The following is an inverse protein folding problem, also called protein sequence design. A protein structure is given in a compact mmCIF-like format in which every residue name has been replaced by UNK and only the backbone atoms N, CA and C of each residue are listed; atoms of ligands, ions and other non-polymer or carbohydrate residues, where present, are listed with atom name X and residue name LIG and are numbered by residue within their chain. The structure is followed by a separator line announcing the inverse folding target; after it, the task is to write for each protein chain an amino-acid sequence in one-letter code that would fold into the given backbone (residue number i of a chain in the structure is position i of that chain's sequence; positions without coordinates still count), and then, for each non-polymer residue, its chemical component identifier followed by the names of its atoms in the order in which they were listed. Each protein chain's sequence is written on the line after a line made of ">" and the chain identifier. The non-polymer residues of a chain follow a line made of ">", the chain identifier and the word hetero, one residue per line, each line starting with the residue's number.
data_IF_233470066673
#
_entry.id   IF_233470066673
#
_cell.length_a   1.000
_cell.length_b   1.000
_cell.length_c   1.000
_cell.angle_alpha   90.00
_cell.angle_beta   90.00
_cell.angle_gamma   90.00
#
_symmetry.space_group_name_H-M   'P 1'
#
loop_
_entity.id
_entity.type
_entity.pdbx_description
1 polymer ?
#
# COMPACT_ATOMS: atom_id res chain seq x y z
N UNK A 1 -20.91 -12.09 -39.97
CA UNK A 1 -21.45 -12.18 -38.69
C UNK A 1 -20.60 -10.57 -38.97
N UNK A 2 -20.74 -9.67 -38.24
CA UNK A 2 -20.30 -8.61 -37.57
C UNK A 2 -19.75 -8.70 -36.41
N UNK A 3 -18.87 -8.59 -35.70
CA UNK A 3 -18.22 -8.56 -34.64
C UNK A 3 -18.69 -7.56 -33.99
N UNK A 4 -19.33 -7.85 -32.82
CA UNK A 4 -19.58 -6.68 -31.65
C UNK A 4 -17.85 -5.83 -31.25
N UNK A 5 -17.94 -4.79 -30.96
CA UNK A 5 -16.59 -3.85 -30.92
C UNK A 5 -16.24 -4.25 -29.41
N UNK A 6 -14.75 -4.99 -29.35
CA UNK A 6 -14.71 -4.89 -27.88
C UNK A 6 -15.43 -4.01 -26.81
N UNK A 7 -16.01 -3.81 -25.80
CA UNK A 7 -16.25 -2.81 -24.61
C UNK A 7 -14.95 -2.40 -24.29
N UNK A 8 -14.89 -1.20 -24.69
CA UNK A 8 -13.37 -0.36 -23.71
C UNK A 8 -14.14 -0.23 -22.49
N UNK A 9 -13.15 -1.18 -21.27
CA UNK A 9 -13.30 -1.18 -19.76
C UNK A 9 -12.95 -0.10 -19.42
N UNK A 10 -13.55 0.95 -19.07
CA UNK A 10 -13.18 2.37 -18.55
C UNK A 10 -12.59 1.88 -17.04
N UNK A 11 -11.27 1.78 -17.10
CA UNK A 11 -11.24 2.11 -15.56
C UNK A 11 -11.19 2.75 -14.86
N UNK A 12 -11.97 3.55 -14.09
CA UNK A 12 -12.15 4.42 -13.51
C UNK A 12 -11.67 4.32 -12.33
N UNK A 13 -10.58 4.66 -11.66
CA UNK A 13 -10.44 4.81 -10.56
C UNK A 13 -10.17 6.14 -10.13
N UNK A 14 -11.52 6.83 -8.95
CA UNK A 14 -12.11 7.59 -8.26
C UNK A 14 -11.03 7.54 -7.16
N UNK A 15 -10.07 8.51 -6.71
CA UNK A 15 -9.76 9.27 -5.40
C UNK A 15 -10.55 10.37 -5.44
N UNK A 16 -11.11 9.96 -3.95
CA UNK A 16 -11.63 10.88 -3.68
C UNK A 16 -11.14 12.03 -2.45
N UNK A 17 -10.47 13.01 -2.35
CA UNK A 17 -9.65 13.89 -1.57
C UNK A 17 -10.18 14.37 -0.52
N UNK A 18 -10.22 14.38 0.59
CA UNK A 18 -10.97 15.20 1.60
C UNK A 18 -10.31 16.38 1.86
N UNK A 19 -10.27 17.68 1.14
CA UNK A 19 -9.26 18.95 1.26
C UNK A 19 -9.37 19.03 2.66
N UNK A 20 -8.76 19.69 3.28
CA UNK A 20 -7.95 20.21 4.73
C UNK A 20 -7.20 21.47 4.08
N UNK A 21 -7.45 23.16 4.64
CA UNK A 21 -7.03 23.89 4.05
C UNK A 21 -5.74 24.29 4.03
N UNK A 22 -4.73 24.50 2.91
CA UNK A 22 -3.74 24.52 2.75
C UNK A 22 -2.89 23.99 2.19
N UNK A 23 -1.83 24.62 1.08
CA UNK A 23 -0.97 24.20 -0.14
C UNK A 23 0.04 22.98 0.78
N UNK A 24 -0.43 21.93 0.91
CA UNK A 24 0.18 21.05 1.85
C UNK A 24 1.20 20.24 0.13
N UNK A 25 2.36 19.85 1.13
CA UNK A 25 3.76 19.16 0.18
C UNK A 25 3.42 18.11 -0.54
N UNK A 26 3.50 17.83 -1.80
CA UNK A 26 3.18 16.33 -2.65
C UNK A 26 4.22 15.56 -1.90
N UNK A 27 3.62 14.30 -1.01
CA UNK A 27 4.67 13.57 -0.97
C UNK A 27 4.68 12.31 -1.36
N UNK A 28 3.67 11.88 -1.93
CA UNK A 28 3.92 10.72 -3.74
C UNK A 28 2.88 10.99 -5.15
N UNK A 29 3.38 11.26 -5.95
CA UNK A 29 2.81 11.52 -7.12
C UNK A 29 3.03 10.13 -8.29
N UNK A 30 2.24 9.81 -8.75
CA UNK A 30 2.08 8.90 -10.01
C UNK A 30 2.22 9.76 -11.15
N UNK A 31 2.47 9.76 -12.06
CA UNK A 31 2.45 9.87 -13.36
C UNK A 31 2.40 9.49 -14.51
N UNK A 32 1.33 9.42 -15.12
CA UNK A 32 1.02 8.40 -16.42
C UNK A 32 1.15 6.86 -16.24
N UNK A 33 0.85 6.29 -14.77
CA UNK A 33 1.15 5.22 -14.69
C UNK A 33 0.76 4.14 -15.16
N UNK A 34 1.12 3.18 -15.27
CA UNK A 34 0.38 2.11 -16.18
C UNK A 34 1.06 0.69 -15.89
N UNK A 35 0.21 -0.39 -15.65
CA UNK A 35 0.68 -2.13 -15.78
C UNK A 35 -0.31 -2.51 -16.67
N UNK A 36 0.41 -3.67 -17.06
CA UNK A 36 0.01 -4.63 -17.62
C UNK A 36 0.74 -6.12 -17.33
N UNK A 37 -0.33 -6.71 -17.06
CA UNK A 37 0.37 -8.43 -16.56
C UNK A 37 -0.25 -9.33 -17.39
N UNK A 38 0.98 -9.81 -17.60
CA UNK A 38 1.07 -10.75 -19.08
C UNK A 38 0.75 -12.20 -18.20
N UNK A 39 -0.31 -13.55 -18.58
CA UNK A 39 -0.31 -14.68 -18.14
C UNK A 39 -0.68 -15.27 -19.44
N UNK A 40 0.86 -15.85 -19.67
CA UNK A 40 0.67 -16.49 -21.06
C UNK A 40 0.40 -15.93 -22.32
N UNK A 41 -0.86 -16.28 -22.56
CA UNK A 41 -1.28 -15.12 -24.42
C UNK A 41 -1.87 -14.60 -23.77
N UNK A 42 -2.87 -14.33 -22.62
CA UNK A 42 -3.34 -13.05 -22.29
C UNK A 42 -2.64 -11.97 -21.47
N UNK A 43 -2.93 -10.62 -21.78
CA UNK A 43 -2.53 -9.60 -21.42
C UNK A 43 -3.74 -8.80 -20.84
N UNK A 44 -3.30 -8.30 -19.80
CA UNK A 44 -4.35 -7.28 -18.75
C UNK A 44 -4.00 -5.82 -18.60
N UNK A 45 -4.49 -5.48 -18.82
CA UNK A 45 -3.78 -3.55 -18.72
C UNK A 45 -4.87 -3.46 -17.27
N UNK A 46 -3.95 -3.42 -16.04
CA UNK A 46 -4.70 -3.13 -14.51
C UNK A 46 -4.67 -1.60 -14.67
N UNK A 47 -3.81 -0.73 -14.96
CA UNK A 47 -3.54 0.41 -14.91
C UNK A 47 -3.39 1.22 -16.45
N UNK A 48 -4.24 2.10 -17.00
CA UNK A 48 -3.98 3.01 -17.93
C UNK A 48 -3.45 4.54 -17.92
N UNK A 49 -2.29 4.65 -17.95
CA UNK A 49 -1.76 6.24 -17.46
C UNK A 49 -2.72 7.38 -16.49
N UNK A 50 -2.48 6.85 -15.19
CA UNK A 50 -3.20 6.98 -14.21
C UNK A 50 -2.61 7.95 -13.99
N UNK A 51 -2.54 9.45 -13.10
CA UNK A 51 -2.01 10.71 -12.18
C UNK A 51 -3.06 10.46 -11.26
N UNK A 52 -1.74 10.60 -10.03
CA UNK A 52 -2.68 10.53 -8.87
C UNK A 52 -1.34 11.51 -7.92
N UNK A 53 -1.61 12.54 -7.05
CA UNK A 53 -1.16 13.02 -5.88
C UNK A 53 -1.68 12.86 -4.49
N UNK A 54 -0.54 12.51 -4.13
CA UNK A 54 -0.51 12.33 -2.42
C UNK A 54 0.18 13.52 -1.61
N UNK A 55 -1.00 14.42 -0.41
CA UNK A 55 -0.01 15.30 0.00
C UNK A 55 0.02 15.00 1.34
N UNK A 56 1.01 15.45 1.69
CA UNK A 56 1.74 15.61 3.80
C UNK A 56 0.22 15.69 4.55
N UNK A 57 0.01 14.65 5.63
CA UNK A 57 -1.09 14.54 6.25
C UNK A 57 -2.55 14.20 5.58
N UNK A 58 -2.79 13.80 4.35
CA UNK A 58 -3.85 13.74 3.49
C UNK A 58 -4.53 12.32 3.84
N UNK A 59 -5.23 11.83 4.07
CA UNK A 59 -6.18 11.15 3.58
C UNK A 59 -6.84 10.62 2.79
N UNK A 60 -6.28 10.00 1.70
CA UNK A 60 -7.19 9.65 0.80
C UNK A 60 -8.13 8.43 0.59
N UNK A 61 -8.87 8.07 -0.19
CA UNK A 61 -9.75 6.33 -0.14
C UNK A 61 -9.70 6.36 -1.76
N UNK A 62 -9.32 4.90 -2.33
CA UNK A 62 -9.72 4.91 -3.41
C UNK A 62 -10.76 4.07 -3.67
N UNK A 63 -11.67 4.40 -4.29
CA UNK A 63 -13.03 3.82 -4.66
C UNK A 63 -13.04 3.24 -5.85
N UNK A 64 -13.59 1.78 -6.44
CA UNK A 64 -13.95 1.70 -7.74
C UNK A 64 -14.72 -0.05 -7.16
N UNK A 65 -15.07 -0.51 -8.28
CA UNK A 65 -15.35 -2.06 -7.81
C UNK A 65 -14.36 -2.87 -8.09
N UNK A 66 -14.22 -4.07 -8.03
CA UNK A 66 -13.36 -4.94 -8.05
C UNK A 66 -12.93 -5.31 -9.45
N UNK A 67 -11.72 -5.03 -9.13
CA UNK A 67 -10.56 -5.36 -10.42
C UNK A 67 -10.37 -3.85 -11.23
N UNK A 68 -10.98 -3.03 -10.71
CA UNK A 68 -10.59 -1.66 -11.03
C UNK A 68 -9.10 -1.19 -10.82
N UNK A 69 -8.22 -1.77 -10.34
CA UNK A 69 -7.11 -1.77 -10.27
C UNK A 69 -6.30 -1.01 -9.27
N UNK A 70 -7.24 -0.85 -7.96
CA UNK A 70 -7.03 -0.73 -6.92
C UNK A 70 -5.81 -0.52 -6.25
N UNK A 71 -5.81 -1.97 -5.81
CA UNK A 71 -4.82 -3.15 -5.46
C UNK A 71 -3.32 -2.93 -6.09
N UNK A 72 -3.51 -3.09 -7.21
CA UNK A 72 -2.30 -2.47 -8.10
C UNK A 72 -1.76 -0.93 -8.25
N UNK A 73 -2.38 -0.29 -7.80
CA UNK A 73 -2.11 0.95 -7.83
C UNK A 73 -1.65 1.22 -6.66
N UNK A 74 -1.92 0.79 -5.27
CA UNK A 74 -1.25 0.72 -4.06
C UNK A 74 -0.09 -0.55 -4.46
N UNK A 75 -0.04 -1.09 -4.68
CA UNK A 75 1.25 -1.79 -4.69
C UNK A 75 2.62 -1.34 -5.68
N UNK A 76 2.22 -0.44 -6.86
CA UNK A 76 2.95 0.45 -7.41
C UNK A 76 3.69 1.91 -6.46
N UNK A 77 2.33 2.22 -6.04
CA UNK A 77 2.90 3.24 -4.97
C UNK A 77 3.84 2.93 -4.01
N UNK A 78 3.51 2.26 -3.39
CA UNK A 78 4.20 1.54 -2.77
C UNK A 78 6.00 0.46 -2.52
N UNK A 79 6.14 0.69 -4.04
CA UNK A 79 7.72 -0.17 -4.47
C UNK A 79 7.41 -1.72 -4.32
N UNK A 80 5.93 -2.09 -4.32
CA UNK A 80 6.22 -3.78 -3.93
C UNK A 80 5.95 -4.26 -5.63
N UNK A 81 5.31 -3.89 -6.79
CA UNK A 81 5.41 -4.12 -7.84
C UNK A 81 5.74 -3.17 -8.57
N UNK A 82 6.37 -3.07 -10.19
CA UNK A 82 6.90 -2.91 -11.15
C UNK A 82 5.97 -1.91 -11.92
N UNK A 83 6.03 -0.95 -12.28
CA UNK A 83 5.35 -0.03 -13.61
C UNK A 83 6.10 -0.60 -14.94
N UNK A 84 4.70 -0.92 -16.07
CA UNK A 84 5.00 -0.90 -17.21
C UNK A 84 5.30 -0.23 -17.81
N UNK A 85 5.09 1.00 -17.47
CA UNK A 85 5.41 2.54 -18.15
C UNK A 85 4.59 3.52 -17.04
N UNK A 86 5.42 5.17 -17.41
CA UNK A 86 5.16 6.08 -16.03
C UNK A 86 6.00 6.23 -15.14
N UNK A 87 5.86 7.15 -13.84
CA UNK A 87 6.52 6.97 -13.04
C UNK A 87 6.35 7.16 -11.38
N UNK A 88 6.45 6.68 -10.74
CA UNK A 88 6.26 6.86 -9.22
C UNK A 88 7.32 8.13 -8.48
N UNK A 89 6.63 9.01 -8.10
CA UNK A 89 8.11 10.00 -7.53
C UNK A 89 7.77 10.29 -5.76
N UNK A 90 8.36 10.17 -5.04
CA UNK A 90 8.31 10.66 -3.33
C UNK A 90 9.29 11.63 -3.24
N UNK A 91 8.17 12.79 -3.13
CA UNK A 91 8.89 14.17 -2.72
C UNK A 91 9.50 14.42 -4.35
N UNK A 92 10.89 15.00 -4.25
CA UNK A 92 11.37 15.58 -5.64
C UNK A 92 11.62 14.21 -6.42
N UNK A 93 11.89 13.24 -5.77
CA UNK A 93 12.51 11.87 -6.55
C UNK A 93 11.85 10.94 -6.83
N UNK A 94 12.50 10.55 -8.45
CA UNK A 94 11.70 9.52 -8.78
C UNK A 94 12.49 8.48 -8.58
N UNK A 95 11.22 6.97 -7.96
CA UNK A 95 11.94 6.03 -7.67
C UNK A 95 12.11 5.42 -8.72
N UNK A 96 13.34 4.03 -8.10
CA UNK A 96 13.98 3.38 -9.38
C UNK A 96 13.51 2.18 -9.18
N UNK A 97 12.44 1.62 -9.81
CA UNK A 97 12.56 0.02 -9.74
C UNK A 97 12.56 -0.31 -10.32
N UNK A 98 14.24 -0.35 -11.01
CA UNK A 98 15.32 -1.18 -11.35
C UNK A 98 16.51 -1.77 -10.34
N UNK A 99 16.09 -0.81 -9.51
CA UNK A 99 17.44 -0.98 -8.14
C UNK A 99 16.30 -1.47 -6.75
N UNK A 100 16.50 -2.45 -6.54
CA UNK A 100 16.27 -3.83 -5.48
C UNK A 100 16.70 -3.14 -4.57
N UNK A 101 17.22 -2.91 -4.23
CA UNK A 101 18.21 -2.17 -2.65
C UNK A 101 17.33 -0.88 -2.63
N UNK A 102 17.68 0.16 -3.86
CA UNK A 102 16.50 1.43 -3.58
C UNK A 102 14.89 1.35 -2.94
N UNK A 103 14.57 0.20 -3.59
CA UNK A 103 13.50 -0.12 -3.39
C UNK A 103 13.23 -0.66 -1.76
N UNK A 104 14.29 -1.41 -1.46
CA UNK A 104 13.97 -2.02 -0.14
C UNK A 104 14.00 -1.07 1.12
N UNK A 105 15.33 -0.02 0.64
CA UNK A 105 15.13 1.33 1.45
C UNK A 105 13.76 1.92 1.84
N UNK A 106 13.49 2.31 0.19
CA UNK A 106 12.39 3.09 -0.20
C UNK A 106 11.28 2.59 0.98
N UNK A 107 10.88 1.47 0.63
CA UNK A 107 9.59 0.58 2.17
C UNK A 107 10.13 0.91 2.88
N UNK A 108 11.47 0.38 3.78
CA UNK A 108 11.64 0.33 5.48
C UNK A 108 11.43 1.80 5.37
N UNK A 109 11.89 2.81 4.58
CA UNK A 109 11.89 4.46 5.17
C UNK A 109 10.55 4.98 5.26
N UNK A 110 10.04 4.96 4.11
CA UNK A 110 8.62 5.47 4.36
C UNK A 110 7.33 4.88 3.79
N UNK A 111 7.34 3.46 4.08
CA UNK A 111 6.17 3.11 3.61
C UNK A 111 5.55 1.92 5.04
N UNK A 112 4.60 1.98 5.45
CA UNK A 112 3.89 1.10 6.05
C UNK A 112 2.95 0.57 5.57
N UNK A 113 2.21 -0.82 5.54
CA UNK A 113 1.84 -1.91 4.74
C UNK A 113 0.58 -2.14 5.92
N UNK A 114 -0.25 -2.32 5.56
CA UNK A 114 -1.62 -3.06 5.96
C UNK A 114 -2.14 -3.31 5.02
N UNK A 115 -2.21 -5.31 4.65
CA UNK A 115 -2.46 -5.85 4.19
C UNK A 115 -4.33 -6.32 4.05
N UNK A 116 -5.25 -6.76 3.31
CA UNK A 116 -6.31 -7.23 3.37
C UNK A 116 -6.80 -8.30 4.85
N UNK A 117 -5.64 -9.19 4.63
CA UNK A 117 -5.51 -10.28 5.56
C UNK A 117 -4.67 -10.54 6.69
N UNK A 118 -4.60 -8.73 6.72
CA UNK A 118 -3.76 -8.89 8.11
C UNK A 118 -2.07 -9.27 8.23
N UNK A 119 -1.67 -10.32 7.35
CA UNK A 119 -0.50 -11.08 7.20
C UNK A 119 0.61 -11.20 8.43
N UNK A 120 -0.43 -12.02 9.37
CA UNK A 120 -0.05 -11.75 10.78
C UNK A 120 0.88 -13.32 10.57
N UNK A 121 2.34 -13.26 11.22
CA UNK A 121 2.24 -14.36 11.66
C UNK A 121 2.00 -15.26 12.69
N UNK A 122 1.50 -16.26 12.54
CA UNK A 122 0.30 -17.11 13.10
C UNK A 122 0.81 -17.51 14.66
N UNK A 123 2.18 -18.25 14.33
CA UNK A 123 3.03 -18.38 15.38
C UNK A 123 3.68 -18.00 16.36
N UNK A 124 3.77 -16.42 15.95
CA UNK A 124 4.04 -15.00 16.71
C UNK A 124 3.42 -14.41 17.57
N UNK A 125 3.29 -13.73 18.65
CA UNK A 125 2.33 -13.06 19.34
C UNK A 125 2.02 -11.99 18.85
N UNK A 126 1.32 -10.88 19.14
CA UNK A 126 1.27 -9.47 18.76
C UNK A 126 1.98 -8.67 18.65
N UNK A 127 2.73 -8.85 19.73
CA UNK A 127 4.00 -8.27 19.97
C UNK A 127 5.24 -8.60 19.06
N UNK A 128 5.64 -9.76 19.22
CA UNK A 128 6.80 -10.44 18.13
C UNK A 128 6.03 -10.18 16.77
N UNK A 129 5.17 -10.45 16.38
CA UNK A 129 4.44 -10.07 14.83
C UNK A 129 4.76 -7.85 14.51
N UNK A 130 5.00 -7.13 15.56
CA UNK A 130 5.50 -5.74 15.42
C UNK A 130 6.93 -5.63 15.45
N UNK A 131 7.10 -6.69 16.63
CA UNK A 131 9.00 -6.58 16.49
C UNK A 131 9.74 -6.85 15.28
N UNK A 132 8.60 -7.80 14.48
CA UNK A 132 9.53 -8.31 13.21
C UNK A 132 9.99 -7.02 12.44
N UNK A 133 9.25 -5.85 12.57
CA UNK A 133 9.76 -4.56 12.18
C UNK A 133 10.59 -3.57 12.61
N UNK A 134 10.64 -3.71 13.93
CA UNK A 134 11.48 -2.90 14.46
C UNK A 134 12.69 -3.40 14.17
N UNK A 135 12.94 -4.76 14.08
CA UNK A 135 14.24 -5.03 14.10
C UNK A 135 15.05 -4.08 12.45
N UNK A 136 14.37 -4.10 11.52
CA UNK A 136 14.74 -3.61 9.88
C UNK A 136 14.19 -1.87 10.05
N UNK A 137 13.74 -1.08 11.02
CA UNK A 137 13.50 0.32 11.10
C UNK A 137 14.21 1.26 11.34
N UNK A 138 14.66 2.30 10.97
CA UNK A 138 15.33 3.34 11.29
C UNK A 138 15.18 3.17 12.38
N UNK A 139 14.37 3.66 13.20
CA UNK A 139 14.02 4.73 14.54
C UNK A 139 12.43 4.03 15.14
N UNK A 140 12.72 2.81 15.09
CA UNK A 140 10.89 2.12 15.59
C UNK A 140 10.37 2.45 16.96
N UNK A 141 9.38 2.54 16.98
CA UNK A 141 8.87 2.50 18.12
C UNK A 141 8.79 1.41 19.10
N UNK A 142 9.28 1.24 19.84
CA UNK A 142 8.86 0.03 20.91
C UNK A 142 7.59 -0.73 20.70
N UNK A 143 7.08 -1.94 20.50
CA UNK A 143 6.53 -2.87 20.31
C UNK A 143 5.56 -2.58 21.39
N UNK A 144 5.55 -2.44 22.69
CA UNK A 144 4.10 -2.40 23.90
C UNK A 144 3.94 -0.98 23.13
N UNK A 145 4.27 -0.08 23.20
CA UNK A 145 4.24 1.36 22.68
C UNK A 145 3.45 1.49 21.67
N UNK A 146 3.58 0.92 20.18
CA UNK A 146 2.86 0.71 19.22
C UNK A 146 1.57 0.01 19.18
N UNK A 147 1.23 -0.97 20.28
CA UNK A 147 0.24 -1.84 20.38
C UNK A 147 -0.57 -0.94 21.31
N UNK A 148 -0.26 -0.37 22.47
CA UNK A 148 -0.72 0.24 23.45
C UNK A 148 -1.76 1.84 22.77
N UNK A 149 -0.86 2.21 21.45
CA UNK A 149 -1.52 3.14 20.94
C UNK A 149 -3.22 2.85 20.15
N UNK A 150 -2.99 1.16 19.44
CA UNK A 150 -4.33 0.61 19.27
C UNK A 150 -5.08 0.62 20.23
N UNK A 151 -4.86 0.31 21.60
CA UNK A 151 -5.69 0.28 22.32
C UNK A 151 -5.23 -2.02 22.46
N UNK A 152 -4.68 -2.48 22.15
CA UNK A 152 -3.86 -3.68 22.51
C UNK A 152 -2.84 -4.08 23.68
N UNK A 153 -2.10 -3.31 24.48
CA UNK A 153 -0.92 -3.43 25.70
C UNK A 153 -1.21 -4.64 26.52
N UNK A 154 -2.72 -4.77 26.74
CA UNK A 154 -3.11 -6.11 27.57
C UNK A 154 -3.04 -7.12 26.65
N UNK A 155 -3.07 -7.19 25.11
CA UNK A 155 -3.21 -8.25 24.01
C UNK A 155 -1.69 -8.67 23.78
N UNK A 156 -0.36 -7.88 24.37
CA UNK A 156 0.72 -7.97 23.66
C UNK A 156 1.03 -9.35 23.39
N UNK A 157 0.74 -10.20 24.47
CA UNK A 157 1.53 -12.12 24.38
C UNK A 157 0.50 -12.97 23.72
N UNK A 158 -0.89 -12.00 23.43
CA UNK A 158 -1.38 -13.67 22.62
C UNK A 158 -1.16 -13.56 20.99
N UNK A 159 -1.52 -15.13 21.00
CA UNK A 159 -1.36 -14.86 19.47
C UNK A 159 -2.43 -14.44 18.71
N UNK A 160 -2.33 -14.49 17.05
CA UNK A 160 -3.30 -14.08 16.49
C UNK A 160 -4.95 -14.80 16.35
N UNK A 161 -4.39 -16.35 16.42
CA UNK A 161 -5.90 -17.20 16.78
C UNK A 161 -6.71 -16.79 17.95
N UNK A 162 -5.94 -16.60 18.65
CA UNK A 162 -6.96 -15.68 20.16
C UNK A 162 -7.13 -14.16 20.19
N UNK A 163 -7.25 -13.39 18.76
CA UNK A 163 -7.63 -12.10 18.50
C UNK A 163 -9.12 -11.95 17.69
N UNK A 164 -9.46 -11.38 17.88
CA UNK A 164 -10.21 -10.70 17.08
C UNK A 164 -10.07 -10.29 15.66
N UNK A 165 -10.74 -10.61 14.81
CA UNK A 165 -10.52 -9.65 13.16
C UNK A 165 -10.21 -8.28 13.19
N UNK A 166 -10.95 -7.46 14.11
CA UNK A 166 -11.20 -6.00 14.56
C UNK A 166 -9.37 -5.99 15.53
N UNK A 167 -9.43 -7.10 16.34
CA UNK A 167 -7.80 -6.78 17.01
C UNK A 167 -6.42 -7.26 16.44
N UNK A 168 -6.75 -8.51 15.52
CA UNK A 168 -5.70 -8.44 14.39
C UNK A 168 -5.22 -7.61 13.02
N UNK A 169 -6.26 -6.41 12.99
CA UNK A 169 -6.06 -5.36 11.65
C UNK A 169 -5.26 -4.44 12.79
N UNK A 170 -5.81 -4.08 14.07
CA UNK A 170 -4.91 -3.18 14.73
C UNK A 170 -3.66 -3.59 15.17
N UNK A 171 -3.38 -4.92 15.38
CA UNK A 171 -1.51 -5.27 15.35
C UNK A 171 -1.49 -5.04 13.99
N UNK A 172 -1.90 -5.48 12.62
CA UNK A 172 -1.62 -5.07 11.51
C UNK A 172 -0.90 -3.61 11.32
N UNK A 173 -2.00 -2.74 11.65
CA UNK A 173 -1.39 -1.42 12.05
C UNK A 173 -0.68 -1.09 12.59
N UNK A 174 -0.07 -1.34 13.91
CA UNK A 174 0.69 -1.33 15.13
C UNK A 174 2.28 -1.71 14.27
N UNK A 175 2.21 -2.87 13.56
CA UNK A 175 3.10 -2.71 12.95
C UNK A 175 3.45 -2.33 11.47
N UNK A 176 2.75 -1.62 10.79
CA UNK A 176 2.69 -0.69 9.77
C UNK A 176 3.80 0.51 10.04
#
# INVERSE_FOLDING_TARGET
>A
RRGLPAARAVTMVCAVTVEGAGERAVVLEARALSKRYRMGDVEIDALRGVDLRLREGEFTVLLGPSGSGKSTLLNLLGGLDTPTSGEVRYRDRAINFADDAALTRFRREHVGFVFQFYNLVASLTARENVELVTDIARAPMPALDALGLVGLGARADHFPSQLSGGEQQRVAIARA
#
